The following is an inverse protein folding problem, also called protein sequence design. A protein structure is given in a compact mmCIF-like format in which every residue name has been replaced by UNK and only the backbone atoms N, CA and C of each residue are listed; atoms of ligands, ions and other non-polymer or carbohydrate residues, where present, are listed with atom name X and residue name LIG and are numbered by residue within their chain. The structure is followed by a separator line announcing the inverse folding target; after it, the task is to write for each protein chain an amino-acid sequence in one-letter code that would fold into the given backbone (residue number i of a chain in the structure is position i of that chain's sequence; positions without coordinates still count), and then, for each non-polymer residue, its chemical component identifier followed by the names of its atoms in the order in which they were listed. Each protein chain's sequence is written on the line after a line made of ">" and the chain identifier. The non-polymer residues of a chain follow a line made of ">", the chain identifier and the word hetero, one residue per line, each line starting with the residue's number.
data_IF_450384947285
#
_entry.id   IF_450384947285
#
_cell.length_a   1.000
_cell.length_b   1.000
_cell.length_c   1.000
_cell.angle_alpha   90.00
_cell.angle_beta   90.00
_cell.angle_gamma   90.00
#
_symmetry.space_group_name_H-M   'P 1'
#
loop_
_entity.id
_entity.type
_entity.pdbx_description
1 polymer ?
#
# COMPACT_ATOMS: atom_id res chain seq x y z
N UNK A 1 12.91 9.67 -40.94
CA UNK A 1 13.14 9.84 -40.14
C UNK A 1 12.42 9.64 -38.89
N UNK A 2 11.97 8.44 -38.17
CA UNK A 2 11.13 8.04 -37.44
C UNK A 2 11.26 7.90 -36.20
N UNK A 3 11.36 8.86 -35.23
CA UNK A 3 11.42 8.52 -34.24
C UNK A 3 10.38 8.10 -33.39
N UNK A 4 10.08 7.27 -33.15
CA UNK A 4 9.07 6.36 -31.82
C UNK A 4 9.79 6.44 -30.29
N UNK A 5 9.52 7.21 -29.61
CA UNK A 5 10.19 7.37 -28.37
C UNK A 5 9.37 6.81 -27.63
N UNK A 6 9.50 5.16 -27.34
CA UNK A 6 9.16 4.45 -26.79
C UNK A 6 8.58 4.68 -24.83
N UNK A 7 7.63 4.40 -24.78
CA UNK A 7 7.39 4.82 -23.19
C UNK A 7 7.41 3.56 -22.85
N UNK A 8 8.62 3.50 -22.19
CA UNK A 8 9.00 2.60 -21.24
C UNK A 8 8.20 1.86 -19.94
N UNK A 9 7.31 0.96 -20.47
CA UNK A 9 6.90 0.11 -19.28
C UNK A 9 7.65 -0.27 -18.12
N UNK A 10 7.65 0.04 -16.97
CA UNK A 10 8.51 -0.33 -15.90
C UNK A 10 7.86 -2.49 -15.78
N UNK A 11 8.86 -2.31 -16.19
CA UNK A 11 8.71 -3.98 -15.77
C UNK A 11 9.29 -4.17 -14.50
N UNK A 12 8.10 -4.17 -13.40
CA UNK A 12 9.00 -5.45 -11.89
C UNK A 12 8.99 -6.59 -12.18
N UNK A 13 10.44 -6.95 -12.03
CA UNK A 13 11.05 -8.02 -12.22
C UNK A 13 10.35 -9.11 -11.20
N UNK A 14 9.66 -10.11 -11.05
CA UNK A 14 9.21 -11.07 -10.54
C UNK A 14 10.14 -10.82 -9.24
N UNK A 15 10.23 -10.46 -7.52
CA UNK A 15 10.93 -10.06 -7.06
C UNK A 15 11.85 -12.06 -6.55
N UNK A 16 12.80 -11.84 -6.63
CA UNK A 16 14.37 -12.83 -6.82
C UNK A 16 13.46 -13.44 -5.14
N UNK A 17 12.92 -14.56 -5.28
CA UNK A 17 12.92 -15.41 -4.20
C UNK A 17 12.54 -14.30 -2.52
N UNK A 18 11.21 -14.44 -2.46
CA UNK A 18 10.83 -13.00 -1.32
C UNK A 18 11.23 -13.65 0.08
N UNK A 19 12.71 -12.62 0.12
CA UNK A 19 13.72 -13.18 1.12
C UNK A 19 12.46 -12.41 2.69
N UNK A 20 13.18 -12.63 4.39
CA UNK A 20 12.30 -12.02 5.28
C UNK A 20 12.27 -10.83 5.35
N UNK A 21 10.87 -10.15 5.40
CA UNK A 21 10.89 -8.36 5.07
C UNK A 21 10.03 -8.47 6.85
N UNK A 22 10.75 -7.19 7.21
CA UNK A 22 10.49 -6.44 8.56
C UNK A 22 8.88 -6.48 8.74
N UNK A 23 8.53 -5.85 7.78
CA UNK A 23 6.93 -5.51 7.32
C UNK A 23 5.87 -6.51 7.30
N UNK A 24 4.75 -6.37 7.61
CA UNK A 24 4.03 -7.57 6.97
C UNK A 24 3.11 -7.14 5.71
N UNK A 25 2.48 -8.02 4.89
CA UNK A 25 2.04 -7.67 3.66
C UNK A 25 0.70 -6.31 4.19
N UNK A 26 0.20 -6.69 5.27
CA UNK A 26 -0.75 -5.74 5.61
C UNK A 26 -0.18 -4.45 5.59
N UNK A 27 0.54 -4.36 6.33
CA UNK A 27 1.28 -2.59 6.50
C UNK A 27 2.13 -2.15 5.13
N UNK A 28 2.48 -3.27 4.51
CA UNK A 28 2.97 -3.20 2.72
C UNK A 28 2.16 -2.37 2.04
N UNK A 29 0.20 -3.09 1.90
CA UNK A 29 -0.62 -2.79 1.33
C UNK A 29 -1.24 -1.35 1.69
N UNK A 30 -1.10 -1.10 3.25
CA UNK A 30 -1.64 0.19 3.45
C UNK A 30 -0.65 1.34 3.26
N UNK A 31 0.90 1.26 3.24
CA UNK A 31 1.77 2.15 2.77
C UNK A 31 1.36 2.49 1.07
N UNK A 32 1.39 1.52 0.40
CA UNK A 32 0.91 1.62 -1.06
C UNK A 32 -0.50 2.98 -1.22
N UNK A 33 -1.08 2.52 -0.58
CA UNK A 33 -2.77 3.16 -0.82
C UNK A 33 -2.67 4.53 0.03
N UNK A 34 -1.44 5.01 0.57
CA UNK A 34 -1.45 6.04 1.65
C UNK A 34 -0.23 6.84 0.48
N UNK A 35 -0.07 6.39 -0.33
CA UNK A 35 1.07 6.70 -1.25
C UNK A 35 -0.21 7.14 -2.66
N UNK A 36 -0.77 6.47 -2.19
CA UNK A 36 -1.90 6.21 -4.01
C UNK A 36 -2.92 6.08 -3.61
N UNK A 37 -4.03 7.19 -3.13
CA UNK A 37 -5.27 6.99 -2.70
C UNK A 37 -5.94 5.82 -3.79
N UNK A 38 -5.72 6.12 -5.29
CA UNK A 38 -7.27 5.92 -6.22
C UNK A 38 -6.58 4.73 -7.00
N UNK A 39 -5.06 3.91 -6.17
CA UNK A 39 -4.45 2.97 -7.00
C UNK A 39 -5.31 1.52 -6.99
N UNK A 40 -5.16 1.13 -8.21
CA UNK A 40 -6.04 -0.62 -8.58
C UNK A 40 -5.63 -1.30 -7.52
N UNK A 41 -6.59 -2.47 -7.06
CA UNK A 41 -5.79 -3.60 -6.14
C UNK A 41 -4.53 -4.54 -7.37
N UNK A 42 -5.05 -4.35 -8.54
CA UNK A 42 -4.27 -5.26 -9.39
C UNK A 42 -2.56 -4.41 -9.01
N UNK A 43 -2.33 -2.95 -9.30
CA UNK A 43 -1.54 -2.30 -9.14
C UNK A 43 -0.67 -2.61 -7.86
N UNK A 44 -1.59 -2.48 -6.44
CA UNK A 44 -1.29 -2.84 -5.32
C UNK A 44 -0.56 -4.11 -5.04
N UNK A 45 -1.06 -5.28 -5.73
CA UNK A 45 -0.96 -6.71 -5.89
C UNK A 45 0.77 -6.74 -6.63
N UNK A 46 0.89 -5.93 -7.37
CA UNK A 46 2.03 -5.57 -8.29
C UNK A 46 3.37 -5.37 -7.31
N UNK A 47 2.94 -3.65 -6.77
CA UNK A 47 3.69 -3.63 -5.92
C UNK A 47 4.82 -4.07 -4.67
N UNK A 48 3.31 -4.64 -4.08
CA UNK A 48 3.90 -5.49 -3.26
C UNK A 48 4.36 -6.68 -3.35
N UNK A 49 4.04 -7.45 -4.35
CA UNK A 49 4.51 -8.89 -5.22
C UNK A 49 3.80 -10.10 -4.56
N UNK A 50 2.53 -10.06 -4.45
CA UNK A 50 1.35 -10.58 -3.69
C UNK A 50 0.45 -10.96 -4.83
N UNK A 51 -0.28 -11.43 -4.31
CA UNK A 51 -1.68 -12.54 -5.60
C UNK A 51 -2.34 -11.23 -5.51
N UNK A 52 -3.59 -10.82 -7.04
CA UNK A 52 -4.71 -9.95 -6.38
C UNK A 52 -5.44 -10.52 -5.12
N UNK A 53 -5.93 -11.62 -5.48
CA UNK A 53 -7.08 -12.01 -4.27
C UNK A 53 -6.30 -11.95 -2.70
N UNK A 54 -4.83 -11.99 -2.46
CA UNK A 54 -4.22 -11.85 -1.52
C UNK A 54 -4.33 -10.60 -1.00
N UNK A 55 -4.02 -9.62 -2.06
CA UNK A 55 -4.54 -8.10 -1.74
C UNK A 55 -5.97 -7.80 -1.61
N UNK A 56 -7.26 -8.47 -2.14
CA UNK A 56 -7.95 -7.97 -2.15
C UNK A 56 -8.40 -8.86 -0.45
N UNK A 57 -8.28 -9.34 0.57
CA UNK A 57 -8.16 -10.20 1.58
C UNK A 57 -7.54 -9.21 2.37
N UNK A 58 -6.63 -8.67 2.21
CA UNK A 58 -5.85 -7.78 2.92
C UNK A 58 -6.48 -6.32 2.66
N UNK A 59 -6.70 -6.10 2.43
CA UNK A 59 -8.01 -4.89 2.14
C UNK A 59 -9.17 -4.69 2.93
N UNK A 60 -10.03 -5.79 2.52
CA UNK A 60 -11.03 -6.10 3.40
C UNK A 60 -10.78 -6.14 4.65
N UNK A 61 -9.78 -6.81 5.29
CA UNK A 61 -9.24 -6.93 6.72
C UNK A 61 -9.08 -5.82 7.14
N UNK A 62 -8.38 -4.92 6.42
CA UNK A 62 -8.23 -3.61 6.63
C UNK A 62 -8.97 -2.46 6.97
N UNK A 63 -10.27 -2.45 6.27
CA UNK A 63 -11.60 -2.07 6.53
C UNK A 63 -12.06 -2.49 7.42
N UNK A 64 -12.56 -3.69 7.71
CA UNK A 64 -13.57 -4.13 8.39
C UNK A 64 -12.34 -3.77 10.14
N UNK A 65 -11.11 -3.84 9.96
CA UNK A 65 -10.19 -3.28 10.82
C UNK A 65 -10.15 -1.86 11.37
N UNK A 66 -10.88 -1.29 10.52
CA UNK A 66 -10.88 0.60 10.70
C UNK A 66 -9.73 1.07 10.15
N UNK A 67 -9.08 0.42 9.62
CA UNK A 67 -7.80 1.28 9.35
C UNK A 67 -8.19 1.88 8.16
N UNK A 68 -8.90 1.81 7.07
CA UNK A 68 -9.27 2.38 5.89
C UNK A 68 -10.81 2.29 5.97
N UNK A 69 -11.20 2.80 5.07
CA UNK A 69 -12.12 2.86 4.28
C UNK A 69 -12.29 3.13 2.55
N UNK A 70 -13.28 2.41 1.78
CA UNK A 70 -13.36 2.34 0.15
C UNK A 70 -14.62 3.10 0.01
N UNK A 71 -14.68 4.41 -1.12
CA UNK A 71 -15.73 4.95 -1.61
C UNK A 71 -15.50 4.67 -3.02
N UNK A 72 -16.66 4.49 -3.80
CA UNK A 72 -16.39 4.31 -5.35
C UNK A 72 -16.86 6.01 -6.06
N UNK A 73 -15.67 5.77 -6.75
CA UNK A 73 -15.79 7.61 -7.49
C UNK A 73 -16.00 6.74 -8.82
N UNK A 74 -16.74 6.69 -9.87
CA UNK A 74 -16.99 6.64 -10.97
C UNK A 74 -16.55 5.39 -11.07
N UNK A 75 -15.56 4.91 -11.93
CA UNK A 75 -14.99 3.37 -12.12
C UNK A 75 -13.96 3.01 -11.56
N UNK A 76 -13.53 3.94 -10.16
CA UNK A 76 -12.53 3.69 -9.48
C UNK A 76 -12.45 3.55 -7.61
N UNK A 77 -11.65 3.16 -7.12
CA UNK A 77 -12.12 2.46 -5.75
C UNK A 77 -11.11 3.80 -5.51
N UNK A 78 -11.51 4.65 -4.44
CA UNK A 78 -10.85 5.14 -3.71
C UNK A 78 -11.10 5.06 -2.67
N UNK A 79 -9.61 4.81 -1.62
CA UNK A 79 -9.25 4.69 -0.55
C UNK A 79 -8.74 6.00 0.25
N UNK A 80 -9.81 6.16 1.83
CA UNK A 80 -9.61 7.28 2.75
C UNK A 80 -8.77 6.22 4.18
N UNK A 81 -7.17 6.60 4.53
CA UNK A 81 -6.79 6.67 5.62
C UNK A 81 -7.60 6.33 6.44
N UNK A 82 -7.61 6.12 7.91
CA UNK A 82 -8.34 6.26 9.18
C UNK A 82 -7.21 7.17 9.67
N UNK A 83 -7.54 7.92 10.25
CA UNK A 83 -6.07 8.56 11.29
C UNK A 83 -6.59 8.14 12.69
N UNK A 84 -5.75 8.05 13.76
CA UNK A 84 -5.69 7.53 14.94
C UNK A 84 -5.62 6.29 15.42
N UNK A 85 -5.61 5.12 14.53
CA UNK A 85 -5.89 3.75 14.35
C UNK A 85 -4.48 3.12 15.15
N UNK A 86 -4.95 2.56 16.56
CA UNK A 86 -3.69 2.60 17.60
C UNK A 86 -3.23 0.86 16.83
N UNK A 87 -2.23 0.41 17.23
CA UNK A 87 -1.12 -0.47 16.92
C UNK A 87 -2.24 -1.77 17.37
N UNK A 88 -2.74 -2.81 16.87
CA UNK A 88 -2.87 -3.79 17.59
C UNK A 88 -2.34 -4.58 18.96
N UNK A 89 -1.26 -4.35 18.81
CA UNK A 89 0.09 -5.49 19.73
C UNK A 89 -0.29 -4.55 21.03
N UNK A 90 -0.16 -5.39 22.01
CA UNK A 90 0.63 -4.65 23.47
C UNK A 90 1.67 -3.96 23.61
N UNK A 91 2.33 -4.51 23.06
CA UNK A 91 4.18 -3.89 22.88
C UNK A 91 4.75 -2.90 21.83
N UNK A 92 3.06 -2.26 20.77
CA UNK A 92 2.86 -1.40 20.25
C UNK A 92 1.61 0.11 21.10
N UNK A 93 1.33 -0.30 22.33
CA UNK A 93 0.79 0.82 22.52
C UNK A 93 1.24 2.14 23.06
N UNK A 94 0.27 2.72 22.81
CA UNK A 94 0.64 4.67 22.78
C UNK A 94 0.88 4.83 21.15
N UNK A 95 0.75 3.60 20.17
CA UNK A 95 1.49 4.27 18.84
C UNK A 95 0.66 4.36 17.75
N UNK A 96 -0.37 4.62 17.08
CA UNK A 96 -0.43 5.12 16.32
C UNK A 96 -0.04 4.54 14.88
N UNK A 97 -0.67 3.64 13.87
CA UNK A 97 -0.78 3.49 12.77
C UNK A 97 -0.50 4.22 12.24
N UNK A 98 -0.59 5.17 11.75
CA UNK A 98 -0.40 6.98 11.76
C UNK A 98 0.95 7.42 11.87
N UNK A 99 1.73 7.18 12.72
CA UNK A 99 3.06 7.89 13.02
C UNK A 99 4.14 6.53 12.49
N UNK A 100 3.44 5.35 11.72
CA UNK A 100 4.67 4.59 11.32
C UNK A 100 4.56 5.07 9.81
N UNK A 101 3.40 5.07 9.20
CA UNK A 101 2.71 5.73 8.20
C UNK A 101 3.33 6.81 7.91
N UNK A 102 3.41 8.11 8.58
CA UNK A 102 4.30 9.46 8.54
C UNK A 102 5.78 9.31 8.58
N UNK A 103 6.51 8.70 9.23
CA UNK A 103 7.74 8.00 8.80
C UNK A 103 8.35 7.35 7.81
N UNK A 104 7.32 6.64 6.90
CA UNK A 104 7.62 5.83 6.18
C UNK A 104 7.31 6.47 4.62
N UNK A 105 6.44 7.38 4.67
CA UNK A 105 5.88 8.26 3.98
C UNK A 105 6.48 9.18 3.93
N UNK A 106 6.77 9.92 4.77
CA UNK A 106 8.11 11.12 4.42
C UNK A 106 9.16 10.83 4.01
N UNK A 107 9.55 10.14 3.37
CA UNK A 107 10.66 9.94 2.34
C UNK A 107 10.95 10.34 1.56
N UNK A 108 10.86 11.99 1.41
CA UNK A 108 11.75 12.84 0.39
C UNK A 108 11.64 14.15 0.88
N UNK A 109 12.49 13.97 2.08
CA UNK A 109 14.13 15.33 3.06
C UNK A 109 15.08 14.77 2.26
N UNK A 110 15.39 15.55 1.11
CA UNK A 110 16.65 15.36 0.61
C UNK A 110 17.31 15.63 1.49
N UNK A 111 19.10 15.27 1.47
CA UNK A 111 20.19 15.14 1.96
C UNK A 111 20.94 15.50 0.46
#
# INVERSE_FOLDING_TARGET
>A
MANQSADRGVTHEPAAAAGWTFLTNHAHVLLVIVRDPQITLREVAARVGITERATQKIVADLEAAGYLTRAREGRRNSYTISTGQPFRHPLAAGHDVDELLGILASGSTSD
#
